data_IF_151878181718
#
_entry.id   IF_151878181718
#
_cell.length_a   1.000
_cell.length_b   1.000
_cell.length_c   1.000
_cell.angle_alpha   90.00
_cell.angle_beta   90.00
_cell.angle_gamma   90.00
#
_symmetry.space_group_name_H-M   'P 1'
#
loop_
_entity.id
_entity.type
_entity.pdbx_description
1 polymer ?
#
# COMPACT_ATOMS: atom_id res chain seq x y z
N UNK A 1 -2.52 -18.86 16.06
CA UNK A 1 -2.69 -18.14 15.07
C UNK A 1 -2.31 -18.36 13.69
N UNK A 2 -2.57 -18.74 12.61
CA UNK A 2 -1.33 -18.41 11.24
C UNK A 2 -0.18 -17.34 11.02
N UNK A 3 0.17 -17.53 10.60
CA UNK A 3 1.60 -16.65 10.07
C UNK A 3 1.31 -15.82 8.63
N UNK A 4 1.02 -14.61 8.73
CA UNK A 4 0.41 -13.85 7.29
C UNK A 4 1.94 -13.07 6.95
N UNK A 5 2.08 -12.95 5.86
CA UNK A 5 3.12 -12.36 5.12
C UNK A 5 2.38 -10.69 4.61
N UNK A 6 2.68 -10.06 5.05
CA UNK A 6 2.14 -8.24 5.12
C UNK A 6 3.15 -7.50 4.07
N UNK A 7 2.51 -6.95 2.81
CA UNK A 7 3.32 -6.44 1.91
C UNK A 7 2.72 -5.46 1.55
N UNK A 8 3.14 -3.70 1.54
CA UNK A 8 2.43 -2.45 1.01
C UNK A 8 3.07 -2.13 -0.42
N UNK A 9 2.11 -2.02 -1.20
CA UNK A 9 2.74 -1.72 -2.86
C UNK A 9 2.49 -0.26 -2.81
N UNK A 10 3.86 0.03 -2.91
CA UNK A 10 4.05 2.00 -2.78
C UNK A 10 4.27 2.40 -4.65
N UNK A 11 3.80 3.43 -4.75
CA UNK A 11 4.59 3.68 -6.51
C UNK A 11 5.38 5.21 -5.32
N UNK A 12 6.78 4.93 -6.23
CA UNK A 12 7.37 6.09 -5.93
C UNK A 12 7.87 6.36 -4.62
N UNK A 13 7.65 5.82 -3.38
CA UNK A 13 6.96 5.67 -1.93
C UNK A 13 5.91 6.36 -1.54
N UNK A 14 4.56 6.55 -2.13
CA UNK A 14 3.13 6.40 -2.20
C UNK A 14 2.86 5.53 -2.14
N UNK A 15 2.20 5.14 -0.75
CA UNK A 15 1.34 3.55 -0.67
C UNK A 15 0.05 3.70 -1.30
N UNK A 16 -0.34 2.39 -2.26
CA UNK A 16 -1.88 2.64 -3.13
C UNK A 16 -2.49 1.21 -2.38
N UNK A 17 -1.53 -0.19 -1.74
CA UNK A 17 -2.43 -1.27 -1.65
C UNK A 17 -1.93 -1.96 -0.77
N UNK A 18 -2.58 -2.52 0.31
CA UNK A 18 -2.25 -3.47 1.19
C UNK A 18 -2.46 -5.06 0.55
N UNK A 19 -1.20 -6.12 1.19
CA UNK A 19 -1.46 -7.33 0.62
C UNK A 19 -0.96 -8.04 1.76
N UNK A 20 -1.66 -9.13 2.05
CA UNK A 20 -1.57 -10.08 3.07
C UNK A 20 -1.66 -11.21 2.50
N UNK A 21 -1.12 -12.29 3.22
CA UNK A 21 -0.54 -13.49 2.42
C UNK A 21 -0.38 -14.21 3.46
N UNK A 22 -1.48 -14.87 4.09
CA UNK A 22 -1.66 -16.26 5.12
C UNK A 22 -1.26 -17.55 4.66
N UNK A 23 -0.28 -18.27 5.02
CA UNK A 23 0.20 -19.57 4.83
C UNK A 23 -1.14 -20.32 4.92
N UNK A 24 -1.50 -21.13 3.48
CA UNK A 24 -2.73 -21.88 2.95
C UNK A 24 -4.17 -21.73 2.81
N UNK A 25 -3.60 -20.50 3.07
CA UNK A 25 -4.83 -19.55 2.69
C UNK A 25 -4.69 -18.52 1.65
N UNK A 26 -5.84 -18.33 0.42
CA UNK A 26 -6.08 -17.16 -0.49
C UNK A 26 -5.20 -15.54 0.38
N UNK A 27 -4.64 -14.54 -0.33
CA UNK A 27 -3.71 -13.63 0.21
C UNK A 27 -5.29 -12.48 -0.38
N UNK A 28 -5.41 -11.91 1.04
CA UNK A 28 -6.15 -11.07 0.93
C UNK A 28 -5.16 -9.40 0.52
N UNK A 29 -6.33 -8.74 -0.13
CA UNK A 29 -5.49 -6.98 -0.74
C UNK A 29 -6.49 -6.35 -0.36
N UNK A 30 -6.22 -5.21 -0.04
CA UNK A 30 -7.22 -3.78 0.42
C UNK A 30 -6.38 -3.00 -0.51
N UNK A 31 -6.94 -2.07 -1.01
CA UNK A 31 -6.82 -0.28 -1.64
C UNK A 31 -6.85 0.30 -0.46
N UNK A 32 -6.03 1.12 -0.48
CA UNK A 32 -6.31 2.58 0.03
C UNK A 32 -7.50 3.40 -0.06
N UNK A 33 -7.61 4.14 0.93
CA UNK A 33 -8.71 6.05 0.42
C UNK A 33 -8.09 6.57 -1.11
N UNK A 34 -8.86 6.56 -1.87
CA UNK A 34 -8.90 7.34 -2.81
C UNK A 34 -7.69 8.48 -2.79
N UNK A 35 -7.25 9.23 -1.60
CA UNK A 35 -6.41 10.32 -0.99
C UNK A 35 -4.95 9.98 -2.01
N UNK A 36 -4.76 8.31 -1.72
CA UNK A 36 -3.31 8.38 -2.13
C UNK A 36 -3.28 7.97 -3.32
N UNK A 37 -3.98 7.38 -4.19
CA UNK A 37 -4.35 7.49 -5.66
C UNK A 37 -4.08 8.71 -6.23
N UNK A 38 -4.89 9.80 -5.68
CA UNK A 38 -4.65 11.05 -6.69
C UNK A 38 -3.41 11.75 -5.84
N UNK A 39 -2.72 11.37 -4.77
CA UNK A 39 -1.07 11.79 -4.82
C UNK A 39 -0.55 11.21 -6.23
N UNK A 40 -0.44 9.86 -6.12
CA UNK A 40 0.25 9.28 -7.28
C UNK A 40 0.18 10.18 -8.47
N UNK A 41 -1.33 10.47 -9.05
CA UNK A 41 -1.74 10.87 -10.27
C UNK A 41 -1.27 12.29 -10.43
N UNK A 42 -1.11 13.12 -8.95
CA UNK A 42 -0.70 14.47 -8.91
C UNK A 42 0.60 14.54 -9.35
N UNK A 43 1.69 13.65 -8.35
CA UNK A 43 2.83 13.38 -8.83
C UNK A 43 3.69 13.20 -9.76
N UNK A 44 2.67 12.01 -10.37
CA UNK A 44 2.99 11.74 -11.74
C UNK A 44 2.64 12.65 -13.60
N UNK A 45 1.90 13.32 -13.02
CA UNK A 45 1.61 14.49 -13.59
C UNK A 45 2.45 15.51 -13.24
N UNK A 46 2.76 15.67 -12.33
CA UNK A 46 3.82 16.95 -12.17
C UNK A 46 5.35 16.59 -12.87
N UNK A 47 5.47 15.08 -12.66
CA UNK A 47 6.89 14.77 -13.62
C UNK A 47 6.40 14.11 -14.88
N UNK A 48 5.41 14.53 -15.06
CA UNK A 48 5.16 14.21 -16.80
C UNK A 48 5.50 12.86 -16.92
N UNK A 49 5.10 12.17 -16.19
CA UNK A 49 5.58 10.32 -15.85
C UNK A 49 4.23 9.65 -16.61
N UNK A 50 2.97 10.46 -16.55
CA UNK A 50 1.85 9.72 -16.57
C UNK A 50 1.49 9.45 -18.06
N UNK A 51 1.10 7.98 -18.34
CA UNK A 51 1.39 7.23 -19.36
C UNK A 51 2.74 6.79 -20.34
N UNK A 52 3.57 6.66 -19.31
CA UNK A 52 5.06 6.40 -19.68
C UNK A 52 4.95 5.21 -19.02
N UNK A 53 6.24 4.43 -19.24
CA UNK A 53 7.09 3.30 -18.34
C UNK A 53 7.13 3.25 -17.69
N UNK A 54 7.90 4.73 -17.25
CA UNK A 54 8.18 4.88 -15.52
C UNK A 54 7.17 5.39 -15.07
N UNK A 55 6.11 4.98 -15.01
CA UNK A 55 4.77 5.17 -14.13
C UNK A 55 4.43 3.46 -13.40
N UNK A 56 4.64 2.70 -14.79
CA UNK A 56 4.52 1.72 -14.28
C UNK A 56 5.94 0.92 -13.85
N UNK A 57 7.12 1.39 -14.22
CA UNK A 57 8.26 0.79 -13.41
C UNK A 57 8.08 1.51 -11.94
N UNK A 58 7.42 2.51 -11.35
CA UNK A 58 7.78 3.27 -9.90
C UNK A 58 7.18 2.41 -8.98
N UNK A 59 6.24 1.21 -9.43
CA UNK A 59 5.37 0.36 -8.38
C UNK A 59 6.41 -0.65 -7.79
N UNK A 60 6.50 -0.54 -6.48
CA UNK A 60 7.44 -1.35 -5.77
C UNK A 60 6.87 -1.86 -4.48
N UNK A 61 7.33 -3.55 -3.90
CA UNK A 61 7.09 -3.41 -2.80
C UNK A 61 7.47 -3.44 -1.74
N UNK A 62 6.82 -2.61 -0.46
CA UNK A 62 7.54 -2.22 0.54
C UNK A 62 8.04 -4.00 1.55
N UNK A 63 8.80 -3.10 2.26
CA UNK A 63 9.76 -4.48 3.20
C UNK A 63 8.44 -5.18 3.80
N UNK A 64 8.45 -6.38 4.11
CA UNK A 64 7.86 -7.83 3.69
C UNK A 64 7.79 -8.10 5.26
N UNK A 65 6.24 -7.84 5.77
CA UNK A 65 6.41 -7.93 7.87
C UNK A 65 5.30 -9.15 8.00
N UNK A 66 6.46 -9.91 9.14
CA UNK A 66 5.00 -11.40 9.24
C UNK A 66 3.96 -10.83 10.36
N UNK A 67 2.79 -10.96 10.27
CA UNK A 67 2.24 -10.72 11.59
C UNK A 67 1.18 -12.00 11.58
N UNK A 68 0.94 -12.18 13.11
CA UNK A 68 -0.23 -13.67 13.47
C UNK A 68 -1.58 -12.65 13.66
N UNK A 69 -2.56 -13.19 12.98
CA UNK A 69 -3.86 -12.97 13.01
C UNK A 69 -4.73 -13.65 11.71
N UNK A 70 -6.24 -13.01 11.68
CA UNK A 70 -7.11 -13.13 10.55
C UNK A 70 -6.29 -12.28 9.24
N UNK A 71 -6.48 -12.49 8.27
CA UNK A 71 -5.40 -11.22 7.33
C UNK A 71 -6.54 -10.43 6.66
N UNK A 72 -8.05 -10.40 6.67
CA UNK A 72 -8.61 -9.19 6.61
C UNK A 72 -8.78 -8.28 8.39
N UNK A 73 -8.29 -8.94 9.17
CA UNK A 73 -8.15 -7.81 10.13
C UNK A 73 -6.94 -7.40 10.37
N UNK A 74 -5.57 -7.93 9.86
CA UNK A 74 -4.75 -7.68 9.77
C UNK A 74 -3.82 -6.69 8.85
N UNK A 75 -4.99 -6.63 7.77
CA UNK A 75 -5.25 -6.06 6.56
C UNK A 75 -5.98 -4.45 6.73
N UNK A 76 -6.93 -4.50 7.41
CA UNK A 76 -7.57 -3.39 8.13
C UNK A 76 -6.68 -2.29 9.21
N UNK A 77 -6.12 -3.19 10.07
CA UNK A 77 -4.91 -2.38 10.86
C UNK A 77 -4.32 -1.63 10.43
N UNK A 78 -3.33 -2.41 9.10
CA UNK A 78 -2.41 -1.99 8.22
C UNK A 78 -2.72 -1.09 7.45
N UNK A 79 -3.75 -0.59 7.38
CA UNK A 79 -4.21 0.32 6.36
C UNK A 79 -4.74 1.86 7.27
N UNK A 80 -5.22 1.36 8.48
CA UNK A 80 -5.08 2.22 9.24
C UNK A 80 -4.14 2.99 10.03
N UNK A 81 -3.18 2.07 10.35
CA UNK A 81 -1.80 2.47 10.49
C UNK A 81 -0.69 3.81 9.38
N UNK A 82 -1.15 3.28 8.09
CA UNK A 82 -0.99 3.69 7.06
C UNK A 82 -1.99 5.60 7.04
N UNK A 83 -3.08 5.20 6.92
CA UNK A 83 -3.68 6.53 7.10
C UNK A 83 -3.51 7.32 8.58
N UNK A 84 -3.14 6.48 10.08
CA UNK A 84 -2.58 7.48 10.61
C UNK A 84 -1.58 8.24 10.52
N UNK A 85 -0.38 7.34 9.54
CA UNK A 85 1.17 8.10 9.70
C UNK A 85 1.22 8.79 8.42
N UNK A 86 0.83 8.80 6.87
CA UNK A 86 0.44 9.97 6.32
C UNK A 86 -1.06 11.36 6.24
N UNK A 87 -1.95 10.59 7.55
CA UNK A 87 -2.76 11.79 7.12
C UNK A 87 -2.20 12.56 8.30
N UNK A 88 -0.68 12.36 9.31
CA UNK A 88 -0.12 13.30 9.82
C UNK A 88 0.70 13.73 8.73
N UNK A 89 1.51 13.75 8.32
CA UNK A 89 2.15 13.88 6.97
C UNK A 89 1.77 15.10 6.03
N UNK A 90 0.23 14.95 5.36
CA UNK A 90 -0.20 15.91 4.54
C UNK A 90 -0.88 16.79 5.05
N UNK A 91 -0.80 17.22 5.96
CA UNK A 91 -0.63 18.66 6.85
C UNK A 91 0.37 19.93 6.77
N UNK A 92 1.06 19.35 6.00
CA UNK A 92 2.12 20.50 6.09
C UNK A 92 2.18 21.06 4.82
#
# INVERSE_FOLDING_TARGET
>A
MAACRVRVLRWRGIPAQVKVVPDGARAVSRQLDERWQREIDRVAMREGLVGTDAYLEGWTWAEEEAREGDPAEIAADVVAELEATWGAVDGR
#
